data_IF_388748598660
#
_entry.id   IF_388748598660
#
_cell.length_a   1.000
_cell.length_b   1.000
_cell.length_c   1.000
_cell.angle_alpha   90.00
_cell.angle_beta   90.00
_cell.angle_gamma   90.00
#
_symmetry.space_group_name_H-M   'P 1'
#
loop_
_entity.id
_entity.type
_entity.pdbx_description
1 polymer ?
#
# COMPACT_ATOMS: atom_id res chain seq x y z
N UNK A 1 3.93 17.42 4.37
CA UNK A 1 3.33 17.01 3.42
C UNK A 1 1.75 16.46 3.91
N UNK A 2 0.67 16.61 3.00
CA UNK A 2 -0.18 15.93 3.90
C UNK A 2 -0.78 14.46 3.25
N UNK A 3 -1.90 13.71 3.75
CA UNK A 3 -1.91 12.45 3.40
C UNK A 3 -1.98 12.38 1.73
N UNK A 4 -2.76 12.90 1.31
CA UNK A 4 -2.67 12.40 -0.38
C UNK A 4 -1.25 12.42 -1.24
N UNK A 5 -0.86 13.61 -1.00
CA UNK A 5 0.55 13.76 -1.31
C UNK A 5 1.54 12.50 -1.14
N UNK A 6 1.54 12.11 0.08
CA UNK A 6 2.35 10.91 0.84
C UNK A 6 2.55 9.58 0.26
N UNK A 7 0.60 9.80 -0.33
CA UNK A 7 0.29 7.97 -0.62
C UNK A 7 1.07 8.48 -2.02
N UNK A 8 0.53 9.02 -3.27
CA UNK A 8 0.44 9.65 -4.16
C UNK A 8 2.07 9.56 -4.37
N UNK A 9 3.07 10.05 -4.01
CA UNK A 9 4.40 9.51 -3.73
C UNK A 9 4.98 8.62 -3.91
N UNK A 10 4.43 7.99 -2.68
CA UNK A 10 4.49 6.15 -2.45
C UNK A 10 3.78 5.44 -3.63
N UNK A 11 3.40 5.38 -4.20
CA UNK A 11 2.22 4.73 -5.03
C UNK A 11 3.42 5.41 -6.43
N UNK A 12 3.49 6.40 -6.80
CA UNK A 12 4.42 6.81 -7.96
C UNK A 12 6.07 6.15 -7.71
N UNK A 13 6.75 6.19 -6.55
CA UNK A 13 7.72 5.36 -6.14
C UNK A 13 7.33 3.74 -6.63
N UNK A 14 6.89 2.96 -6.17
CA UNK A 14 6.14 1.18 -6.45
C UNK A 14 6.26 1.44 -7.65
N UNK A 15 5.15 2.14 -9.02
CA UNK A 15 5.13 1.78 -9.91
C UNK A 15 6.20 2.09 -10.91
N UNK A 16 7.29 3.16 -10.31
CA UNK A 16 8.62 3.22 -10.43
C UNK A 16 9.53 2.43 -10.66
N UNK A 17 8.97 1.18 -10.29
CA UNK A 17 10.92 0.36 -9.93
C UNK A 17 11.44 1.00 -8.47
N UNK A 18 11.26 2.23 -7.65
CA UNK A 18 11.67 2.64 -6.99
C UNK A 18 11.59 2.02 -5.28
N UNK A 19 11.52 0.53 -5.32
CA UNK A 19 10.67 0.53 -3.98
C UNK A 19 11.36 0.86 -2.69
N UNK A 20 12.93 0.93 -2.94
CA UNK A 20 13.52 1.27 -1.57
C UNK A 20 13.26 3.08 -1.01
N UNK A 21 13.48 3.56 -2.22
CA UNK A 21 13.17 4.74 -2.09
C UNK A 21 11.04 4.96 -1.28
N UNK A 22 10.20 4.11 -1.89
CA UNK A 22 9.03 4.58 -1.38
C UNK A 22 8.98 3.26 -0.01
N UNK A 23 9.83 2.93 0.61
CA UNK A 23 10.21 2.24 1.48
C UNK A 23 10.26 3.62 3.20
N UNK A 24 11.23 3.99 2.44
CA UNK A 24 11.65 5.22 3.56
C UNK A 24 10.54 6.68 3.33
N UNK A 25 9.18 6.37 2.77
CA UNK A 25 8.19 6.80 3.43
C UNK A 25 7.19 6.37 4.33
N UNK A 26 7.38 4.91 4.84
CA UNK A 26 6.95 4.34 5.70
C UNK A 26 7.32 4.57 7.17
N UNK A 27 6.64 4.88 8.36
CA UNK A 27 7.10 4.98 9.37
C UNK A 27 7.60 3.87 9.79
N UNK A 28 9.04 3.87 10.90
CA UNK A 28 9.60 3.24 11.41
C UNK A 28 8.79 2.31 12.55
N UNK A 29 7.53 2.42 12.88
CA UNK A 29 6.45 1.33 13.47
C UNK A 29 5.28 1.24 12.49
N UNK A 30 5.36 1.25 11.28
CA UNK A 30 4.24 1.10 10.02
C UNK A 30 3.52 -0.39 10.54
N UNK A 31 2.67 -0.11 10.43
CA UNK A 31 1.68 -1.59 10.29
C UNK A 31 1.33 -1.81 8.91
N UNK A 32 0.95 -2.89 8.22
CA UNK A 32 0.74 -3.66 7.29
C UNK A 32 -0.14 -4.53 7.46
N UNK A 33 -1.61 -4.45 7.03
CA UNK A 33 -2.32 -5.48 7.28
C UNK A 33 -3.10 -6.10 6.02
N UNK A 34 -3.15 -7.57 4.89
CA UNK A 34 -3.35 -8.01 4.06
C UNK A 34 -4.47 -8.70 4.31
N UNK A 35 -5.93 -9.02 4.24
CA UNK A 35 -6.84 -9.88 3.93
C UNK A 35 -7.13 -10.39 1.89
N UNK A 36 -6.66 -11.84 2.04
CA UNK A 36 -6.84 -12.38 0.70
C UNK A 36 -8.25 -12.74 0.71
N UNK A 37 -8.81 -12.05 -1.02
CA UNK A 37 -10.33 -12.92 -1.06
C UNK A 37 -10.56 -14.29 -0.77
N UNK A 38 -11.60 -14.97 -0.24
CA UNK A 38 -11.78 -16.11 -0.15
C UNK A 38 -11.56 -16.87 0.76
N UNK A 39 -10.21 -16.36 1.86
CA UNK A 39 -9.52 -17.00 2.83
C UNK A 39 -9.59 -15.88 4.07
N UNK A 40 -9.69 -17.07 5.24
CA UNK A 40 -9.87 -16.04 6.61
C UNK A 40 -9.00 -15.59 7.06
N UNK A 41 -7.58 -16.09 6.30
CA UNK A 41 -6.28 -15.99 6.61
C UNK A 41 -5.74 -14.27 6.35
N UNK A 42 -5.65 -13.56 7.78
CA UNK A 42 -4.53 -12.24 7.65
C UNK A 42 -3.75 -11.93 8.09
N UNK A 43 -2.71 -11.37 7.02
CA UNK A 43 -1.32 -11.22 6.56
C UNK A 43 -1.16 -10.32 7.76
N UNK A 44 -0.94 -9.77 8.86
CA UNK A 44 -0.09 -8.50 9.73
C UNK A 44 1.00 -8.44 9.61
N UNK A 45 1.75 -7.26 9.29
CA UNK A 45 3.32 -6.94 9.45
C UNK A 45 3.44 -5.71 10.07
N UNK A 46 4.46 -5.67 11.01
CA UNK A 46 4.96 -5.03 11.78
C UNK A 46 6.63 -4.54 12.03
N UNK A 47 6.40 -2.48 11.44
CA UNK A 47 8.06 -2.22 11.58
C UNK A 47 8.42 -2.27 10.24
N UNK A 48 9.07 -1.20 10.06
CA UNK A 48 9.29 -0.38 8.18
C UNK A 48 9.97 -1.30 7.96
N UNK A 49 11.07 -2.36 8.42
CA UNK A 49 11.36 -3.21 8.25
C UNK A 49 11.03 -4.36 7.38
N UNK A 50 9.78 -5.16 8.21
CA UNK A 50 8.90 -5.96 7.87
C UNK A 50 7.89 -5.56 6.66
N UNK A 51 7.30 -4.23 6.53
CA UNK A 51 6.33 -4.11 5.76
C UNK A 51 7.22 -3.32 4.47
N UNK A 52 8.59 -2.94 4.64
CA UNK A 52 8.89 -2.30 3.42
C UNK A 52 9.49 -3.61 2.99
N UNK A 53 10.15 -5.21 3.55
CA UNK A 53 10.09 -5.92 2.92
C UNK A 53 9.29 -6.64 2.17
N UNK A 54 7.64 -6.89 2.60
CA UNK A 54 7.26 -7.39 1.90
C UNK A 54 7.03 -6.78 0.07
N UNK A 55 6.80 -5.05 0.33
CA UNK A 55 7.57 -4.42 -1.11
C UNK A 55 8.54 -4.39 -1.88
N UNK A 56 9.09 -4.69 -1.09
CA UNK A 56 10.86 -5.21 -1.92
C UNK A 56 10.67 -6.81 -2.27
N UNK A 57 10.19 -7.75 -2.05
CA UNK A 57 9.67 -8.56 -2.32
C UNK A 57 9.21 -8.64 -3.51
N UNK A 58 8.00 -8.39 -3.67
CA UNK A 58 6.99 -8.09 -4.50
C UNK A 58 7.84 -7.90 -5.94
N UNK A 59 8.97 -7.55 -5.88
CA UNK A 59 9.85 -7.51 -7.47
C UNK A 59 9.53 -6.37 -8.57
N UNK A 60 10.26 -6.47 -9.07
CA UNK A 60 10.10 -6.16 -10.84
C UNK A 60 8.82 -6.13 -11.68
N UNK A 61 7.96 -4.86 -11.67
CA UNK A 61 6.80 -4.87 -12.27
C UNK A 61 5.88 -4.76 -11.41
N UNK A 62 5.39 -4.81 -10.17
CA UNK A 62 4.62 -4.79 -9.15
C UNK A 62 4.28 -3.12 -9.40
N UNK A 63 2.84 -3.18 -9.89
CA UNK A 63 2.46 -1.97 -10.00
C UNK A 63 1.04 -1.91 -9.01
N UNK A 64 0.61 -0.99 -8.79
CA UNK A 64 -0.51 -0.11 -7.70
C UNK A 64 -1.26 0.99 -8.13
N UNK A 65 -1.83 0.68 -9.33
CA UNK A 65 -2.89 1.97 -9.69
C UNK A 65 -3.83 2.36 -9.01
N UNK A 66 -4.75 3.69 -8.60
CA UNK A 66 -5.52 4.27 -7.71
C UNK A 66 -6.38 4.39 -8.95
N UNK A 67 -7.78 3.77 -8.98
CA UNK A 67 -9.10 4.15 -10.07
C UNK A 67 -9.87 5.05 -9.00
N UNK A 68 -9.64 5.32 -7.84
CA UNK A 68 -10.77 6.26 -7.05
C UNK A 68 -10.00 6.05 -6.20
N UNK A 69 -10.39 7.45 -4.98
CA UNK A 69 -9.73 7.94 -3.80
C UNK A 69 -10.46 9.00 -3.02
N UNK A 70 -10.25 8.54 -1.72
CA UNK A 70 -11.09 9.21 -0.80
C UNK A 70 -10.13 10.33 -0.03
N UNK A 71 -9.91 11.16 0.76
CA UNK A 71 -9.16 11.90 1.78
C UNK A 71 -9.96 12.25 3.29
N UNK A 72 -9.72 11.55 4.06
CA UNK A 72 -10.75 11.61 5.64
C UNK A 72 -9.89 11.72 6.37
N UNK A 73 -9.48 13.15 6.47
CA UNK A 73 -8.66 13.90 7.15
C UNK A 73 -6.85 13.08 7.18
N UNK A 74 -6.31 12.34 8.45
CA UNK A 74 -5.23 11.45 8.22
C UNK A 74 -5.29 10.37 7.36
N UNK A 75 -6.29 9.66 7.06
CA UNK A 75 -6.42 8.74 6.35
C UNK A 75 -7.23 8.81 4.67
N UNK A 76 -6.36 8.21 4.23
CA UNK A 76 -6.65 8.14 2.65
C UNK A 76 -6.98 6.66 2.15
N UNK A 77 -8.13 6.55 1.67
CA UNK A 77 -8.79 5.51 1.17
C UNK A 77 -9.04 5.48 -0.43
N UNK A 78 -8.15 4.14 -1.02
CA UNK A 78 -8.38 4.29 -2.52
C UNK A 78 -8.60 2.69 -2.82
N UNK A 79 -9.26 2.75 -4.29
CA UNK A 79 -9.32 1.64 -4.71
C UNK A 79 -8.57 1.44 -5.86
N UNK A 80 -7.89 0.52 -5.58
CA UNK A 80 -6.54 0.13 -6.04
C UNK A 80 -6.32 -1.21 -7.31
N UNK A 81 -5.95 -0.79 -8.19
CA UNK A 81 -5.69 -2.16 -9.04
C UNK A 81 -4.14 -2.41 -8.52
N UNK A 82 -4.10 -3.96 -8.12
CA UNK A 82 -2.52 -4.50 -8.22
C UNK A 82 -2.16 -5.34 -9.21
N UNK A 83 -0.91 -5.04 -9.77
CA UNK A 83 -0.77 -5.77 -10.79
C UNK A 83 0.29 -6.19 -10.29
N UNK A 84 0.76 -7.59 -11.06
CA UNK A 84 2.07 -8.17 -10.71
C UNK A 84 2.13 -8.99 -11.68
N UNK A 85 3.78 -9.03 -12.01
CA UNK A 85 3.74 -10.21 -13.70
C UNK A 85 3.66 -11.34 -13.05
N UNK A 86 3.04 -11.89 -14.60
CA UNK A 86 2.88 -13.85 -14.13
C UNK A 86 1.53 -13.56 -13.72
N UNK A 87 0.82 -13.13 -12.99
CA UNK A 87 -0.49 -13.28 -11.96
C UNK A 87 -1.49 -12.24 -12.52
N UNK A 88 -2.83 -12.95 -12.19
CA UNK A 88 -4.20 -11.68 -13.02
C UNK A 88 -4.05 -10.16 -12.18
N UNK A 89 -4.41 -9.21 -12.35
CA UNK A 89 -4.94 -7.97 -11.49
C UNK A 89 -5.61 -8.32 -10.57
N UNK A 90 -5.23 -7.89 -9.55
CA UNK A 90 -6.56 -7.93 -8.20
C UNK A 90 -7.34 -6.19 -7.75
N UNK A 91 -8.47 -6.25 -7.54
CA UNK A 91 -8.75 -4.96 -7.06
C UNK A 91 -9.20 -5.24 -5.56
N UNK A 92 -8.37 -3.87 -4.92
CA UNK A 92 -8.44 -3.75 -3.96
C UNK A 92 -8.43 -2.75 -3.41
N UNK A 93 -9.20 -2.28 -1.77
CA UNK A 93 -9.24 -1.25 -1.00
C UNK A 93 -7.89 -1.19 -0.46
N UNK A 94 -7.47 0.28 -0.31
CA UNK A 94 -6.12 0.48 -0.06
C UNK A 94 -6.63 1.46 1.16
N UNK A 95 -6.30 0.98 2.43
CA UNK A 95 -6.58 1.90 3.34
C UNK A 95 -5.32 2.61 4.23
N UNK A 96 -4.52 4.07 3.73
CA UNK A 96 -3.45 4.64 4.16
C UNK A 96 -3.69 5.36 5.50
N UNK A 97 -2.72 5.45 6.57
CA UNK A 97 -2.83 6.49 7.67
C UNK A 97 -1.86 6.86 7.54
N UNK A 98 -1.30 8.12 6.99
CA UNK A 98 -0.55 9.04 7.44
C UNK A 98 -0.52 9.95 8.50
N UNK A 99 0.96 10.16 9.03
CA UNK A 99 0.90 11.11 10.34
C UNK A 99 2.45 11.51 9.83
N UNK A 100 2.53 13.09 9.70
CA UNK A 100 3.88 13.68 9.83
C UNK A 100 4.94 13.48 8.47
N UNK A 101 3.96 13.27 7.30
CA UNK A 101 4.55 12.49 6.12
C UNK A 101 4.50 11.78 6.00
N UNK A 102 4.40 10.46 7.22
CA UNK A 102 4.66 9.16 6.90
C UNK A 102 3.89 8.41 6.76
N UNK A 103 3.79 7.06 6.21
CA UNK A 103 2.82 6.46 6.17
C UNK A 103 3.01 5.14 7.81
N UNK A 104 2.01 5.03 8.34
CA UNK A 104 2.01 4.81 9.30
C UNK A 104 0.80 3.31 9.79
N UNK A 105 0.17 3.27 8.67
CA UNK A 105 -0.30 1.70 8.27
C UNK A 105 -0.93 2.10 7.36
N UNK A 106 -1.35 0.94 6.42
CA UNK A 106 -1.52 0.39 5.47
C UNK A 106 -2.57 -0.68 5.13
N UNK A 107 -3.77 -0.76 5.52
CA UNK A 107 -4.48 -1.82 5.31
C UNK A 107 -5.14 -2.17 3.81
N UNK A 108 -4.69 -3.62 3.29
CA UNK A 108 -5.03 -3.88 1.90
C UNK A 108 -6.47 -5.54 2.13
N UNK A 109 -7.62 -4.84 1.52
CA UNK A 109 -8.90 -5.80 1.54
C UNK A 109 -9.05 -5.70 0.34
N UNK A 110 -9.66 -7.04 0.09
CA UNK A 110 -10.93 -7.36 -1.21
C UNK A 110 -12.25 -6.18 -1.31
N UNK A 111 -12.32 -5.98 -2.36
CA UNK A 111 -13.25 -5.21 -2.99
C UNK A 111 -14.52 -5.61 -2.49
N UNK A 112 -15.40 -5.30 -1.93
CA UNK A 112 -16.91 -5.90 -1.81
C UNK A 112 -17.80 -5.77 -2.94
N UNK A 113 -17.93 -6.02 -3.76
CA UNK A 113 -18.79 -6.11 -5.18
C UNK A 113 -19.51 -6.91 -5.12
#
# INVERSE_FOLDING_TARGET
MGATETVDLFLELINDDNREQAVNLLAENAVMGISVPGSDERTNLRGRDRVGGWFLRAGDGFRMYTNDSRNMGGSYIADVTVMRPGAPSMHVEANFRVEGGEIVSLFLQPLSG
#
